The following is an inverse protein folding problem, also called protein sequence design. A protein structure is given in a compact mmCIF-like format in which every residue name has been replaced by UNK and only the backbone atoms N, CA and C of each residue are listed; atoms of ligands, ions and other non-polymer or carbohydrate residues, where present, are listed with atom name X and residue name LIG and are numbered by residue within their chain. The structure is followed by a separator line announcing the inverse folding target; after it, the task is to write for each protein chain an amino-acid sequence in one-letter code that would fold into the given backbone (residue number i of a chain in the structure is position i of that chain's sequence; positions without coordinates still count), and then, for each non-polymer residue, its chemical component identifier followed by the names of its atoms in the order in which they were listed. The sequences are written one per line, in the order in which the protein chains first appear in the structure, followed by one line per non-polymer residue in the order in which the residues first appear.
data_IF_139530256336
#
_entry.id   IF_139530256336
#
_cell.length_a   1.000
_cell.length_b   1.000
_cell.length_c   1.000
_cell.angle_alpha   90.00
_cell.angle_beta   90.00
_cell.angle_gamma   90.00
#
_symmetry.space_group_name_H-M   'P 1'
#
loop_
_entity.id
_entity.type
_entity.pdbx_description
1 polymer ?
#
# COMPACT_ATOMS: atom_id res chain seq x y z
N UNK A 1 5.40 -7.88 1.19
CA UNK A 1 5.80 -7.93 -0.41
C UNK A 1 6.50 -9.23 -0.40
N UNK A 2 6.64 -10.29 -1.01
CA UNK A 2 7.37 -11.37 -1.25
C UNK A 2 8.34 -11.33 -2.61
N UNK A 3 9.35 -11.19 -2.79
CA UNK A 3 10.25 -10.91 -3.81
C UNK A 3 10.90 -12.41 -4.32
N UNK A 4 11.01 -13.11 -5.33
CA UNK A 4 12.21 -13.72 -5.97
C UNK A 4 13.23 -12.91 -7.17
N UNK A 5 14.68 -12.89 -6.22
CA UNK A 5 15.27 -12.85 -7.49
C UNK A 5 16.14 -13.87 -7.85
N UNK A 6 15.97 -13.63 -9.38
CA UNK A 6 17.07 -14.87 -9.94
C UNK A 6 17.89 -14.55 -10.69
N UNK A 7 19.50 -15.43 -10.51
CA UNK A 7 20.41 -14.60 -11.32
C UNK A 7 21.12 -16.23 -11.11
N UNK A 8 22.11 -17.01 -12.25
CA UNK A 8 22.91 -17.90 -12.02
C UNK A 8 24.41 -17.45 -11.34
N UNK A 9 24.76 -15.85 -11.70
CA UNK A 9 25.88 -15.13 -11.22
C UNK A 9 25.74 -14.80 -9.76
N UNK A 10 26.52 -15.41 -8.57
CA UNK A 10 26.24 -15.22 -7.60
C UNK A 10 26.49 -13.46 -7.45
N UNK A 11 27.25 -13.03 -7.85
CA UNK A 11 27.53 -11.94 -7.37
C UNK A 11 26.58 -10.90 -8.07
N UNK A 12 26.24 -11.07 -9.13
CA UNK A 12 24.85 -10.01 -9.61
C UNK A 12 23.63 -10.31 -8.96
N UNK A 13 23.61 -11.80 -8.66
CA UNK A 13 22.21 -12.10 -7.48
C UNK A 13 22.32 -11.15 -6.38
N UNK A 14 23.43 -11.14 -5.60
CA UNK A 14 23.98 -10.17 -4.41
C UNK A 14 23.33 -8.46 -4.66
N UNK A 15 24.21 -8.18 -5.93
CA UNK A 15 24.04 -6.91 -6.05
C UNK A 15 22.44 -6.29 -6.47
N UNK A 16 21.81 -7.71 -6.83
CA UNK A 16 20.77 -7.56 -7.36
C UNK A 16 19.88 -7.25 -6.15
N UNK A 17 20.23 -7.82 -4.75
CA UNK A 17 19.47 -8.61 -3.45
C UNK A 17 19.81 -7.06 -2.91
N UNK A 18 20.88 -5.97 -2.74
CA UNK A 18 21.34 -5.06 -2.24
C UNK A 18 20.27 -3.82 -2.92
N UNK A 19 19.97 -3.91 -4.14
CA UNK A 19 19.66 -2.92 -4.76
C UNK A 19 18.33 -2.99 -4.55
N UNK A 20 17.53 -4.10 -4.36
CA UNK A 20 16.02 -4.09 -3.98
C UNK A 20 15.95 -4.38 -2.61
N UNK A 21 16.72 -4.31 -1.53
CA UNK A 21 16.46 -4.37 -0.30
C UNK A 21 16.43 -2.61 0.03
N UNK A 22 17.66 -2.14 -0.52
CA UNK A 22 17.73 -0.57 -0.69
C UNK A 22 16.36 0.65 -1.39
N UNK A 23 15.87 0.01 -2.05
CA UNK A 23 14.14 0.30 -2.84
C UNK A 23 13.11 -0.12 -2.13
N UNK A 24 13.24 -1.01 -1.60
CA UNK A 24 12.05 -1.89 -0.70
C UNK A 24 12.44 -2.38 0.17
N UNK A 25 12.50 -1.97 1.36
CA UNK A 25 13.09 -2.15 2.99
C UNK A 25 12.26 -3.77 3.30
N UNK A 26 11.18 -3.22 3.24
CA UNK A 26 10.25 -4.12 3.98
C UNK A 26 9.83 -5.30 2.91
N UNK A 27 10.19 -5.31 1.79
CA UNK A 27 10.43 -6.63 1.06
C UNK A 27 11.11 -8.04 1.54
N UNK A 28 10.41 -9.08 1.58
CA UNK A 28 11.10 -10.40 2.08
C UNK A 28 11.37 -11.33 0.39
N UNK A 29 12.59 -11.26 0.48
CA UNK A 29 13.69 -11.00 -0.66
C UNK A 29 14.14 -12.44 -0.40
N UNK A 30 14.00 -13.18 -1.49
CA UNK A 30 14.59 -15.01 -1.46
C UNK A 30 15.28 -15.09 -2.85
N UNK A 31 16.67 -15.33 -2.62
CA UNK A 31 17.06 -15.54 -4.04
C UNK A 31 17.22 -17.03 -4.53
N UNK A 32 17.37 -16.99 -5.96
CA UNK A 32 17.85 -18.31 -6.74
C UNK A 32 18.85 -18.57 -7.48
N UNK A 33 19.82 -19.11 -7.38
CA UNK A 33 20.77 -19.14 -8.62
C UNK A 33 19.98 -20.54 -9.80
N UNK A 34 19.14 -20.56 -9.45
CA UNK A 34 18.71 -21.81 -10.60
C UNK A 34 17.13 -21.40 -10.83
N UNK A 35 16.84 -21.42 -12.21
CA UNK A 35 15.57 -21.42 -12.40
C UNK A 35 14.33 -22.81 -12.14
N UNK A 36 15.03 -23.31 -11.95
CA UNK A 36 14.59 -24.61 -11.81
C UNK A 36 13.60 -24.68 -9.94
N UNK A 37 15.13 -24.34 -9.89
CA UNK A 37 14.72 -24.14 -7.70
C UNK A 37 13.29 -22.97 -7.87
N UNK A 38 13.39 -22.04 -8.31
CA UNK A 38 12.53 -20.67 -8.09
C UNK A 38 11.33 -21.47 -8.68
N UNK A 39 11.17 -21.83 -9.67
CA UNK A 39 9.68 -22.57 -10.42
C UNK A 39 9.37 -23.66 -9.15
N UNK A 40 9.90 -24.43 -8.65
CA UNK A 40 9.62 -25.18 -7.81
C UNK A 40 8.90 -24.92 -6.32
N UNK A 41 10.00 -23.86 -6.09
CA UNK A 41 9.28 -22.58 -4.60
C UNK A 41 8.36 -22.16 -5.28
N UNK A 42 7.65 -21.31 -6.02
CA UNK A 42 6.20 -20.46 -6.35
C UNK A 42 5.36 -22.16 -6.65
N UNK A 43 5.80 -23.39 -7.05
CA UNK A 43 4.41 -24.52 -7.25
C UNK A 43 4.40 -24.99 -5.81
N UNK A 44 5.79 -24.84 -5.01
CA UNK A 44 5.31 -25.70 -3.77
C UNK A 44 4.40 -25.11 -2.83
N UNK A 45 5.05 -23.58 -2.70
CA UNK A 45 4.46 -23.24 -1.81
C UNK A 45 2.83 -22.37 -2.05
N UNK A 46 2.57 -22.47 -2.95
CA UNK A 46 1.07 -22.27 -3.30
C UNK A 46 0.64 -20.40 -3.01
N UNK A 47 2.09 -20.31 -2.46
CA UNK A 47 2.19 -18.76 -1.61
C UNK A 47 1.68 -17.78 -3.40
N UNK A 48 1.10 -16.66 -3.00
CA UNK A 48 0.52 -15.37 -4.09
C UNK A 48 2.43 -14.74 -3.83
N UNK A 49 3.63 -15.06 -5.10
CA UNK A 49 4.14 -14.22 -5.45
C UNK A 49 4.06 -13.04 -6.19
N UNK A 50 4.50 -11.55 -5.42
CA UNK A 50 4.07 -10.39 -5.73
C UNK A 50 5.13 -10.17 -7.23
N UNK A 51 6.07 -10.52 -6.90
CA UNK A 51 7.18 -9.79 -7.97
C UNK A 51 8.09 -10.60 -8.09
N UNK A 52 8.62 -11.17 -8.98
CA UNK A 52 9.72 -11.69 -9.61
C UNK A 52 10.76 -10.92 -10.50
N UNK A 53 12.43 -10.84 -10.04
CA UNK A 53 13.58 -9.82 -10.78
C UNK A 53 14.29 -11.42 -11.48
N UNK A 54 14.17 -11.59 -12.40
CA UNK A 54 14.76 -12.44 -13.14
C UNK A 54 16.13 -12.34 -14.27
N UNK A 55 17.17 -12.60 -13.77
CA UNK A 55 17.61 -12.69 -15.40
C UNK A 55 17.01 -13.35 -16.73
N UNK A 56 18.01 -12.95 -18.02
CA UNK A 56 17.53 -13.93 -18.93
C UNK A 56 18.47 -15.30 -19.24
N UNK A 57 19.06 -14.59 -19.46
CA UNK A 57 20.75 -15.67 -19.47
C UNK A 57 21.13 -16.84 -18.53
N UNK A 58 20.12 -17.48 -18.47
CA UNK A 58 20.66 -19.00 -17.66
C UNK A 58 20.87 -20.22 -17.99
N UNK A 59 21.69 -20.78 -17.14
CA UNK A 59 21.83 -22.10 -17.82
C UNK A 59 20.30 -23.18 -17.58
N UNK A 60 20.33 -24.05 -18.86
CA UNK A 60 19.13 -24.71 -18.92
C UNK A 60 17.92 -24.67 -18.92
N UNK A 61 16.98 -23.67 -18.22
CA UNK A 61 15.86 -22.75 -18.20
C UNK A 61 16.66 -21.54 -18.35
N UNK A 62 15.75 -20.82 -19.62
CA UNK A 62 16.32 -19.16 -19.32
C UNK A 62 15.45 -18.62 -18.85
N UNK A 63 15.36 -17.16 -18.45
CA UNK A 63 14.82 -16.46 -17.75
C UNK A 63 13.03 -16.25 -18.84
N UNK A 64 13.23 -15.75 -19.81
CA UNK A 64 12.14 -16.10 -20.70
C UNK A 64 11.03 -17.42 -20.47
N UNK A 65 11.75 -18.59 -20.59
CA UNK A 65 11.12 -19.87 -20.29
C UNK A 65 10.61 -19.83 -19.19
N UNK A 66 10.99 -19.19 -17.64
CA UNK A 66 10.73 -19.09 -16.82
C UNK A 66 9.46 -18.56 -16.82
N UNK A 67 9.42 -17.56 -17.36
CA UNK A 67 8.39 -16.47 -16.93
C UNK A 67 6.61 -17.09 -17.60
N UNK A 68 7.27 -17.60 -18.85
CA UNK A 68 6.10 -18.42 -19.32
C UNK A 68 5.33 -19.41 -18.37
N UNK A 69 6.26 -20.15 -18.10
CA UNK A 69 5.81 -21.22 -16.41
C UNK A 69 5.04 -20.40 -15.35
N UNK A 70 5.82 -19.36 -14.96
CA UNK A 70 5.43 -18.48 -13.82
C UNK A 70 4.13 -18.49 -14.34
N UNK A 71 3.88 -17.58 -15.35
CA UNK A 71 2.78 -16.69 -15.59
C UNK A 71 1.63 -18.35 -16.18
N UNK A 72 1.82 -19.30 -16.24
CA UNK A 72 0.88 -20.15 -16.32
C UNK A 72 0.66 -21.03 -14.86
N UNK A 73 0.82 -21.24 -13.98
CA UNK A 73 1.06 -21.15 -12.34
C UNK A 73 0.49 -20.10 -11.79
N UNK A 74 0.99 -19.34 -11.78
CA UNK A 74 0.95 -17.75 -11.56
C UNK A 74 0.91 -16.56 -12.55
N UNK A 75 -0.86 -16.32 -12.78
CA UNK A 75 -1.13 -15.34 -13.97
C UNK A 75 -1.00 -14.18 -13.13
N UNK A 76 -0.77 -13.99 -12.29
CA UNK A 76 -0.86 -12.65 -11.24
C UNK A 76 0.27 -11.96 -10.93
N UNK A 77 1.43 -13.02 -10.58
CA UNK A 77 2.59 -12.74 -10.34
C UNK A 77 3.47 -11.63 -11.42
N UNK A 78 4.16 -10.37 -10.94
CA UNK A 78 4.67 -9.55 -11.91
C UNK A 78 5.99 -10.03 -12.26
N UNK A 79 6.43 -9.49 -13.39
CA UNK A 79 8.44 -10.34 -13.59
C UNK A 79 9.10 -9.34 -14.29
N UNK A 80 9.62 -8.74 -14.10
CA UNK A 80 11.01 -8.00 -14.34
C UNK A 80 11.97 -8.45 -14.74
N UNK A 81 12.72 -8.20 -15.66
CA UNK A 81 14.00 -8.98 -16.47
C UNK A 81 14.91 -7.80 -15.74
N UNK A 82 16.37 -8.66 -15.59
CA UNK A 82 17.24 -7.87 -15.41
C UNK A 82 18.13 -8.35 -16.07
N UNK A 83 18.83 -7.73 -17.08
CA UNK A 83 19.99 -8.72 -17.54
C UNK A 83 20.81 -7.51 -18.44
N UNK A 84 21.96 -8.34 -18.54
CA UNK A 84 23.15 -7.35 -19.73
C UNK A 84 23.05 -6.94 -21.08
N UNK A 85 21.86 -7.45 -21.40
CA UNK A 85 21.47 -8.15 -23.22
C UNK A 85 20.31 -7.39 -23.45
N UNK A 86 20.56 -5.67 -24.02
CA UNK A 86 19.34 -5.27 -24.75
C UNK A 86 18.65 -6.17 -26.11
N UNK A 87 19.21 -6.77 -26.39
CA UNK A 87 18.54 -7.87 -27.83
C UNK A 87 17.16 -8.10 -27.38
N UNK A 88 16.92 -8.54 -25.84
CA UNK A 88 16.09 -9.74 -25.63
C UNK A 88 14.23 -8.72 -25.33
N UNK A 89 14.51 -7.51 -25.22
CA UNK A 89 13.32 -6.34 -24.87
C UNK A 89 12.32 -7.04 -25.46
N UNK A 90 12.51 -6.65 -27.01
CA UNK A 90 11.11 -7.66 -27.62
C UNK A 90 10.46 -9.18 -27.18
N UNK A 91 11.32 -10.49 -26.73
CA UNK A 91 11.37 -11.47 -26.13
C UNK A 91 10.46 -11.12 -25.32
N UNK A 92 11.10 -10.32 -24.42
CA UNK A 92 10.38 -9.88 -22.93
C UNK A 92 9.25 -9.31 -23.11
N UNK A 93 8.87 -8.42 -23.98
CA UNK A 93 7.41 -7.96 -24.15
C UNK A 93 6.63 -9.08 -24.61
N UNK A 94 6.84 -9.85 -25.72
CA UNK A 94 6.06 -11.19 -25.99
C UNK A 94 5.96 -12.35 -25.25
N UNK A 95 6.36 -12.36 -23.82
CA UNK A 95 5.86 -13.27 -22.75
C UNK A 95 5.39 -12.49 -21.47
N UNK A 96 4.70 -11.53 -22.09
CA UNK A 96 4.06 -10.36 -21.21
C UNK A 96 5.01 -10.10 -19.64
N UNK A 97 6.17 -9.88 -19.68
CA UNK A 97 6.96 -9.14 -18.43
C UNK A 97 6.20 -8.00 -18.23
N UNK A 98 6.56 -7.38 -17.51
CA UNK A 98 5.94 -6.24 -16.80
C UNK A 98 7.24 -5.53 -16.73
N UNK A 99 8.37 -5.59 -16.65
CA UNK A 99 9.48 -4.70 -16.65
C UNK A 99 10.85 -5.07 -17.46
N UNK A 100 11.77 -4.58 -17.39
CA UNK A 100 12.99 -5.00 -18.22
C UNK A 100 13.91 -3.79 -17.80
N UNK A 101 14.91 -4.10 -16.83
CA UNK A 101 16.06 -3.48 -16.24
C UNK A 101 17.71 -3.47 -17.07
N UNK A 102 18.24 -2.63 -17.07
CA UNK A 102 19.58 -2.90 -17.89
C UNK A 102 20.51 -3.19 -16.31
N UNK A 103 21.67 -3.99 -16.39
CA UNK A 103 22.87 -4.19 -15.12
C UNK A 103 23.86 -3.28 -15.63
N UNK A 104 24.38 -2.28 -14.76
CA UNK A 104 24.25 -2.68 -13.23
C UNK A 104 22.80 -1.90 -12.85
N UNK A 105 21.95 -2.58 -12.40
CA UNK A 105 20.58 -2.00 -11.59
C UNK A 105 20.67 -1.18 -10.49
N UNK A 106 20.23 0.20 -10.19
CA UNK A 106 20.22 1.01 -8.71
C UNK A 106 19.05 0.61 -8.30
N UNK A 107 18.72 1.02 -7.07
CA UNK A 107 17.40 1.35 -6.28
C UNK A 107 16.65 2.29 -6.41
N UNK A 108 16.73 3.16 -7.67
CA UNK A 108 16.03 4.29 -8.27
C UNK A 108 15.40 3.42 -9.69
N UNK A 109 16.18 2.61 -10.22
CA UNK A 109 15.35 1.78 -11.18
C UNK A 109 14.36 0.71 -10.96
N UNK A 110 15.11 0.25 -10.17
CA UNK A 110 13.32 -0.37 -9.32
C UNK A 110 12.37 0.36 -8.87
N UNK A 111 12.75 1.24 -7.87
CA UNK A 111 11.39 2.01 -7.57
C UNK A 111 10.85 2.33 -8.73
N UNK A 112 10.96 2.74 -9.95
CA UNK A 112 10.71 3.52 -10.69
C UNK A 112 9.62 2.51 -11.30
N UNK A 113 10.09 1.12 -11.79
CA UNK A 113 9.67 -0.30 -12.69
C UNK A 113 9.04 -0.68 -11.50
N UNK A 114 8.49 -0.68 -10.29
CA UNK A 114 7.65 -1.12 -9.49
C UNK A 114 6.45 -0.19 -9.40
N UNK A 115 6.76 1.18 -9.35
CA UNK A 115 5.81 1.93 -9.50
C UNK A 115 4.57 2.06 -11.13
N UNK A 116 5.42 2.04 -11.79
CA UNK A 116 4.84 1.62 -13.00
C UNK A 116 3.91 0.24 -12.99
N UNK A 117 4.37 -1.17 -12.29
CA UNK A 117 3.71 -1.83 -11.90
C UNK A 117 2.23 -2.19 -11.86
N UNK A 118 1.47 -1.29 -11.40
CA UNK A 118 0.12 -0.99 -10.84
C UNK A 118 0.08 -1.73 -9.91
N UNK A 119 1.05 -2.06 -8.99
CA UNK A 119 0.89 -3.07 -7.74
C UNK A 119 0.24 -2.29 -6.74
N UNK A 120 -0.85 -3.06 -6.55
CA UNK A 120 -2.19 -2.20 -5.10
C UNK A 120 -1.02 -1.71 -3.83
N UNK A 121 -1.31 -0.25 -4.23
CA UNK A 121 0.03 1.01 -3.41
C UNK A 121 0.11 0.33 -2.24
N UNK A 122 -1.42 -0.10 -1.53
CA UNK A 122 -1.18 -1.08 -0.14
C UNK A 122 0.21 -1.76 0.18
N UNK A 123 0.66 -2.09 -0.70
CA UNK A 123 2.10 -3.35 -0.87
C UNK A 123 3.38 -2.38 -0.33
N UNK A 124 3.32 -1.62 -0.99
CA UNK A 124 4.77 -0.71 -1.50
C UNK A 124 5.01 0.87 -0.33
N UNK A 125 4.02 1.15 0.45
CA UNK A 125 3.82 2.17 1.13
C UNK A 125 4.04 1.79 2.38
N UNK A 126 4.57 2.44 3.21
CA UNK A 126 4.70 1.74 4.82
C UNK A 126 3.97 3.14 5.03
N UNK A 127 2.92 2.92 4.79
CA UNK A 127 2.02 4.30 4.80
C UNK A 127 0.09 3.05 5.30
N UNK A 128 -0.64 3.71 6.03
CA UNK A 128 -2.05 3.07 6.27
C UNK A 128 -2.43 3.36 4.73
N UNK A 129 -3.56 2.22 4.71
CA UNK A 129 -4.42 2.06 4.00
C UNK A 129 -5.70 2.33 4.47
N UNK A 130 -6.19 3.81 3.78
CA UNK A 130 -7.60 3.94 4.44
C UNK A 130 -8.49 3.86 3.18
N UNK A 131 -9.64 3.08 3.12
CA UNK A 131 -10.97 2.71 2.83
C UNK A 131 -12.01 3.92 3.21
N UNK A 132 -12.36 5.30 2.38
CA UNK A 132 -13.63 5.85 2.69
C UNK A 132 -14.88 5.62 1.85
N UNK A 133 -15.00 4.99 0.90
CA UNK A 133 -15.95 4.60 0.04
C UNK A 133 -16.75 3.28 0.19
N UNK A 134 -17.76 3.55 0.78
CA UNK A 134 -18.64 2.63 1.48
C UNK A 134 -18.28 2.31 3.09
N UNK A 135 -17.65 1.41 3.59
CA UNK A 135 -17.88 1.40 4.75
C UNK A 135 -16.04 2.18 5.06
N UNK A 136 -16.23 3.13 6.17
CA UNK A 136 -14.51 3.04 6.53
C UNK A 136 -14.13 2.07 7.45
N UNK A 137 -12.98 1.24 6.49
CA UNK A 137 -12.08 0.40 6.95
C UNK A 137 -10.51 1.36 6.79
N UNK A 138 -9.49 0.51 7.63
CA UNK A 138 -8.13 0.93 7.89
C UNK A 138 -7.56 -0.26 7.79
N UNK A 139 -6.01 -0.33 6.88
CA UNK A 139 -5.31 -1.40 7.25
C UNK A 139 -3.94 -1.38 7.01
N UNK A 140 -3.31 -2.12 7.04
CA UNK A 140 -1.82 -2.13 7.89
C UNK A 140 -1.40 -3.52 6.87
N UNK A 141 -0.45 -3.06 5.79
CA UNK A 141 -0.37 -4.64 5.12
C UNK A 141 -1.31 -5.53 4.59
N UNK A 142 -2.51 -5.18 4.44
CA UNK A 142 -3.76 -5.97 4.02
C UNK A 142 -4.23 -6.59 5.26
N UNK A 143 -4.06 -6.25 6.44
CA UNK A 143 -4.52 -6.22 7.51
C UNK A 143 -5.55 -5.50 8.25
N UNK A 144 -6.67 -6.03 8.74
CA UNK A 144 -7.56 -4.59 9.47
C UNK A 144 -6.66 -4.20 10.70
N UNK A 145 -6.63 -2.72 10.51
CA UNK A 145 -6.18 -2.06 12.20
C UNK A 145 -7.15 -2.10 13.04
N UNK A 146 -6.41 -2.65 14.03
CA UNK A 146 -7.76 -2.98 15.38
C UNK A 146 -8.00 -1.57 16.04
N UNK A 147 -9.34 -1.74 16.38
CA UNK A 147 -9.35 -0.61 17.15
C UNK A 147 -10.13 -0.50 18.49
N UNK A 148 -9.96 -0.57 19.58
CA UNK A 148 -10.00 -0.94 20.55
C UNK A 148 -11.57 -0.65 21.01
N UNK A 149 -12.14 0.81 20.73
CA UNK A 149 -13.29 0.98 20.57
C UNK A 149 -14.12 1.35 19.22
N UNK A 150 -15.33 1.52 19.08
CA UNK A 150 -16.24 1.57 17.57
C UNK A 150 -15.85 3.07 17.55
N UNK A 151 -15.84 4.00 18.78
CA UNK A 151 -15.75 5.35 19.20
C UNK A 151 -14.55 5.82 18.19
N UNK A 152 -13.18 5.32 18.74
CA UNK A 152 -11.62 5.34 18.28
C UNK A 152 -11.99 5.66 17.10
N UNK A 153 -11.98 4.16 16.46
CA UNK A 153 -12.31 4.29 14.79
C UNK A 153 -13.51 5.30 14.24
N UNK A 154 -14.51 5.97 14.62
CA UNK A 154 -15.16 7.25 14.25
C UNK A 154 -13.95 8.29 14.68
N UNK A 155 -13.65 8.07 15.48
CA UNK A 155 -12.79 10.02 15.98
C UNK A 155 -11.64 9.83 14.31
N UNK A 156 -11.05 8.41 14.60
CA UNK A 156 -9.66 8.43 13.03
C UNK A 156 -10.61 8.50 11.73
N UNK A 157 -11.76 8.31 11.68
CA UNK A 157 -12.71 8.80 9.96
C UNK A 157 -13.02 10.50 10.13
N UNK A 158 -13.35 10.66 11.29
CA UNK A 158 -13.55 12.16 11.42
C UNK A 158 -12.21 12.74 10.92
N UNK A 159 -10.98 12.76 11.68
CA UNK A 159 -9.84 13.32 11.26
C UNK A 159 -9.65 13.18 9.48
N UNK A 160 -9.60 12.03 9.20
CA UNK A 160 -9.89 11.68 7.93
C UNK A 160 -10.56 12.46 6.89
N UNK A 161 -12.05 12.43 7.39
CA UNK A 161 -12.71 13.48 6.54
C UNK A 161 -12.56 14.99 6.43
N UNK A 162 -11.46 15.48 7.28
CA UNK A 162 -11.48 16.57 7.27
C UNK A 162 -9.51 17.03 6.80
N UNK A 163 -9.43 16.19 5.73
CA UNK A 163 -8.43 16.22 4.96
C UNK A 163 -6.95 17.23 5.23
N UNK A 164 -6.47 16.62 6.70
CA UNK A 164 -5.23 17.46 7.25
C UNK A 164 -5.59 18.51 8.08
N UNK A 165 -6.81 18.70 8.52
CA UNK A 165 -7.23 20.41 8.99
C UNK A 165 -6.93 20.76 10.49
N UNK A 166 -6.91 20.87 11.03
CA UNK A 166 -6.68 20.73 12.51
C UNK A 166 -7.70 21.33 13.41
N UNK A 167 -8.46 20.15 13.82
CA UNK A 167 -9.77 20.18 14.76
C UNK A 167 -10.02 20.37 15.72
N UNK A 168 -10.55 21.68 16.50
CA UNK A 168 -11.00 21.27 17.97
C UNK A 168 -11.36 20.39 18.75
N UNK A 169 -11.17 20.21 19.95
CA UNK A 169 -11.76 19.19 20.90
C UNK A 169 -13.56 19.40 20.91
N UNK A 170 -13.93 20.94 20.42
CA UNK A 170 -15.05 21.05 20.41
C UNK A 170 -15.98 20.90 19.20
N UNK A 171 -15.89 20.60 17.82
CA UNK A 171 -15.46 20.16 16.65
C UNK A 171 -15.78 18.86 16.71
N UNK A 172 -14.60 18.04 17.33
CA UNK A 172 -14.32 16.64 17.36
C UNK A 172 -15.98 16.24 18.11
N UNK A 173 -15.67 16.77 19.35
CA UNK A 173 -17.08 16.42 20.06
C UNK A 173 -18.42 16.31 19.47
N UNK A 174 -18.73 17.49 18.88
CA UNK A 174 -20.30 17.93 17.91
C UNK A 174 -20.44 16.76 17.25
N UNK A 175 -19.45 16.65 16.33
CA UNK A 175 -19.67 15.12 14.97
C UNK A 175 -19.69 14.55 15.83
N UNK A 176 -19.67 13.71 17.19
CA UNK A 176 -19.20 11.93 17.50
C UNK A 176 -20.39 12.04 18.54
N UNK A 177 -20.80 13.40 19.30
CA UNK A 177 -22.03 13.30 20.11
C UNK A 177 -22.80 14.18 19.75
N UNK A 178 -23.97 13.80 19.44
CA UNK A 178 -25.01 14.79 18.57
C UNK A 178 -25.70 16.17 19.93
N UNK A 179 -25.51 15.46 21.20
CA UNK A 179 -26.30 15.53 21.83
C UNK A 179 -26.01 15.70 23.75
N UNK A 180 -24.55 15.89 23.29
CA UNK A 180 -23.87 16.17 25.05
C UNK A 180 -23.69 17.48 25.70
N UNK A 181 -24.67 18.20 26.33
CA UNK A 181 -24.56 19.26 27.05
C UNK A 181 -23.60 19.27 28.31
N UNK A 182 -22.43 18.57 28.39
CA UNK A 182 -21.41 18.51 29.43
C UNK A 182 -19.84 18.45 28.37
N UNK A 183 -19.49 20.27 28.44
CA UNK A 183 -18.17 19.99 27.39
C UNK A 183 -16.86 18.96 28.48
N UNK A 184 -17.05 18.85 29.80
CA UNK A 184 -16.23 18.34 30.49
C UNK A 184 -16.41 17.20 30.27
N UNK A 185 -17.32 16.40 30.21
CA UNK A 185 -17.68 14.83 30.15
C UNK A 185 -16.97 14.55 28.58
N UNK A 186 -17.34 15.45 27.47
CA UNK A 186 -17.29 15.46 26.23
C UNK A 186 -15.61 15.48 26.03
N UNK A 187 -14.64 16.05 26.77
CA UNK A 187 -12.93 16.44 26.94
C UNK A 187 -12.84 15.08 27.46
N UNK A 188 -13.18 14.46 28.33
CA UNK A 188 -12.65 13.52 29.07
C UNK A 188 -12.51 12.10 27.99
N UNK A 189 -13.86 12.01 27.27
CA UNK A 189 -13.85 10.62 26.83
C UNK A 189 -13.26 11.20 25.28
N UNK A 190 -13.03 12.04 24.94
CA UNK A 190 -11.91 12.55 23.71
C UNK A 190 -10.91 12.13 23.49
N UNK A 191 -9.88 12.46 25.42
CA UNK A 191 -8.94 12.58 25.98
C UNK A 191 -8.55 10.48 25.64
N UNK A 192 -9.50 10.01 26.31
CA UNK A 192 -9.43 8.22 26.24
C UNK A 192 -9.34 7.77 24.81
N UNK A 193 -10.48 8.46 23.42
CA UNK A 193 -9.92 8.13 22.17
C UNK A 193 -9.01 8.36 21.66
N UNK A 194 -8.64 9.49 22.10
CA UNK A 194 -6.75 10.39 21.23
C UNK A 194 -5.67 9.03 21.54
N UNK A 195 -5.96 8.45 23.19
CA UNK A 195 -4.90 7.31 23.78
C UNK A 195 -4.99 6.22 22.85
N UNK A 196 -6.59 5.91 22.83
CA UNK A 196 -6.58 4.46 22.40
C UNK A 196 -6.23 4.73 21.08
N UNK A 197 -6.63 5.55 19.92
CA UNK A 197 -6.12 5.95 18.76
C UNK A 197 -4.54 5.94 18.05
N UNK A 198 -3.82 6.67 19.34
CA UNK A 198 -2.13 6.82 19.17
C UNK A 198 -2.11 5.12 19.53
N UNK A 199 -2.63 3.92 20.65
CA UNK A 199 -1.85 2.98 21.11
C UNK A 199 -2.22 2.42 19.83
N UNK A 200 -3.30 2.04 18.69
CA UNK A 200 -3.58 1.76 17.75
C UNK A 200 -2.70 1.73 16.56
N UNK A 201 -2.08 3.19 16.55
CA UNK A 201 -1.12 3.52 14.90
C UNK A 201 0.47 3.14 16.05
N UNK A 202 0.53 3.41 16.72
CA UNK A 202 1.69 2.57 17.77
C UNK A 202 1.71 1.11 16.89
N UNK A 203 0.95 0.22 17.35
CA UNK A 203 0.95 -1.02 17.34
C UNK A 203 2.04 -1.40 16.02
N UNK A 204 1.82 0.06 14.85
CA UNK A 204 1.89 -0.66 13.66
C UNK A 204 2.67 0.52 12.74
N UNK A 205 3.90 1.25 14.23
CA UNK A 205 4.69 2.29 14.29
C UNK A 205 4.22 3.75 13.24
N UNK A 206 2.96 3.66 13.09
CA UNK A 206 2.38 5.06 12.44
C UNK A 206 1.89 5.79 13.56
N UNK A 207 2.23 5.96 14.41
CA UNK A 207 1.96 7.30 15.77
C UNK A 207 2.23 8.22 14.86
N UNK A 208 3.19 9.05 14.00
CA UNK A 208 3.54 10.37 13.50
C UNK A 208 2.80 10.63 12.48
N UNK A 209 1.96 9.83 12.42
CA UNK A 209 0.58 10.41 11.57
C UNK A 209 -0.46 11.42 12.29
N UNK A 210 -0.76 11.05 13.50
CA UNK A 210 -1.28 11.82 14.21
C UNK A 210 -0.62 13.02 15.35
N UNK A 211 -0.84 14.20 14.20
CA UNK A 211 -1.01 15.72 14.75
C UNK A 211 -1.40 16.14 15.52
N UNK A 212 -1.08 16.18 16.98
CA UNK A 212 -1.23 17.59 18.04
C UNK A 212 -0.04 18.73 18.22
N UNK A 213 -1.20 19.95 18.27
CA UNK A 213 -0.48 20.69 18.19
C UNK A 213 -1.83 22.19 18.78
N UNK A 214 -1.10 22.15 20.42
CA UNK A 214 -2.06 23.46 20.76
C UNK A 214 -3.51 22.93 21.55
N UNK A 215 -3.68 21.61 21.44
CA UNK A 215 -4.61 20.61 21.97
C UNK A 215 -5.63 20.86 20.49
N UNK A 216 -5.41 21.05 19.29
CA UNK A 216 -5.89 20.71 18.40
C UNK A 216 -5.28 19.23 17.63
N UNK A 217 -6.55 18.14 16.82
CA UNK A 217 -5.82 17.23 16.05
C UNK A 217 -6.04 17.62 14.78
N UNK A 218 -5.26 16.53 14.19
CA UNK A 218 -4.78 16.24 12.58
C UNK A 218 -4.70 14.60 12.29
N UNK A 219 -4.93 14.57 11.23
CA UNK A 219 -3.96 13.35 10.48
C UNK A 219 -2.88 14.27 9.51
N UNK A 220 -1.77 13.71 9.47
CA UNK A 220 -1.35 13.87 8.18
C UNK A 220 -1.51 13.35 6.79
N UNK A 221 -2.54 14.17 5.96
CA UNK A 221 -2.64 13.75 4.96
C UNK A 221 -1.78 12.57 4.01
N UNK A 222 -0.76 13.44 3.97
CA UNK A 222 0.60 12.62 2.56
C UNK A 222 1.27 11.42 3.64
N UNK A 223 0.80 10.99 4.65
CA UNK A 223 0.94 9.66 5.60
C UNK A 223 0.45 8.77 5.25
N UNK A 224 -0.98 8.95 4.89
CA UNK A 224 -1.94 7.60 4.49
C UNK A 224 -2.35 7.54 2.95
N UNK A 225 -2.75 6.70 2.50
CA UNK A 225 -3.13 6.46 1.36
C UNK A 225 -4.60 5.92 1.19
N UNK A 226 -5.02 7.09 0.80
CA UNK A 226 -6.63 7.02 1.22
C UNK A 226 -7.77 7.28 -0.16
N UNK A 227 -8.61 6.02 -0.78
CA UNK A 227 -9.35 6.31 -1.43
C UNK A 227 -10.35 7.76 -1.86
N UNK A 228 -10.43 8.62 -0.56
CA UNK A 228 -11.05 9.81 -0.70
C UNK A 228 -10.28 10.95 -1.16
N UNK A 229 -8.81 11.33 -0.85
CA UNK A 229 -7.74 11.83 -1.09
C UNK A 229 -7.20 11.33 -2.24
N UNK A 230 -7.50 10.48 -3.07
CA UNK A 230 -6.71 9.99 -4.30
C UNK A 230 -8.05 10.60 -5.56
N UNK A 231 -9.22 10.47 -4.97
CA UNK A 231 -10.00 11.14 -5.62
C UNK A 231 -10.11 12.37 -5.82
N UNK A 232 -9.86 13.33 -4.51
CA UNK A 232 -9.63 14.36 -4.91
C UNK A 232 -8.70 15.06 -5.71
N UNK A 233 -7.34 14.05 -5.50
CA UNK A 233 -6.48 14.78 -6.71
C UNK A 233 -6.18 14.42 -8.29
N UNK A 234 -7.59 14.03 -7.98
CA UNK A 234 -7.79 13.48 -9.66
C UNK A 234 -7.53 12.43 -10.28
N UNK A 235 -7.12 11.06 -9.11
CA UNK A 235 -7.20 9.90 -9.55
C UNK A 235 -8.13 9.17 -9.80
N UNK A 236 -7.87 8.98 -11.82
CA UNK A 236 -9.39 8.32 -12.56
C UNK A 236 -9.23 6.78 -11.57
N UNK A 237 -8.96 6.54 -10.66
CA UNK A 237 -9.00 5.27 -10.30
C UNK A 237 -10.42 5.43 -9.39
N UNK A 238 -9.60 6.24 -8.90
CA UNK A 238 -10.23 5.98 -7.34
C UNK A 238 -11.86 6.97 -7.27
N UNK A 239 -11.82 7.58 -8.53
CA UNK A 239 -12.71 8.61 -8.66
C UNK A 239 -13.86 7.21 -9.68
N UNK A 240 -13.67 6.44 -10.62
CA UNK A 240 -14.18 5.69 -10.92
C UNK A 240 -14.92 4.17 -9.94
N UNK A 241 -14.11 4.25 -8.65
CA UNK A 241 -14.41 3.16 -7.45
C UNK A 241 -15.43 3.46 -6.77
N UNK A 242 -15.53 5.04 -6.63
CA UNK A 242 -16.78 5.42 -6.07
C UNK A 242 -17.81 5.34 -6.46
N UNK A 243 -18.75 4.47 -5.76
CA UNK A 243 -20.31 4.06 -5.79
C UNK A 243 -21.59 4.98 -5.34
N UNK A 244 -21.11 5.88 -5.18
CA UNK A 244 -21.87 6.35 -4.16
C UNK A 244 -22.05 6.80 -2.85
N UNK A 245 -21.61 5.90 -2.23
CA UNK A 245 -21.32 5.86 -0.56
C UNK A 245 -20.22 6.16 -0.32
N UNK A 246 -20.26 7.17 0.51
CA UNK A 246 -18.95 7.04 1.47
C UNK A 246 -18.92 7.01 3.08
N UNK A 247 -18.39 6.52 4.05
CA UNK A 247 -17.86 6.28 5.32
C UNK A 247 -19.66 5.84 5.65
N UNK A 248 -20.70 5.35 5.06
CA UNK A 248 -21.95 5.33 5.70
C UNK A 248 -22.47 4.66 7.12
N UNK A 249 -21.33 4.19 7.82
CA UNK A 249 -21.63 3.86 9.19
C UNK A 249 -21.64 5.40 9.89
N UNK A 250 -21.52 6.36 9.15
CA UNK A 250 -21.22 7.50 10.40
C UNK A 250 -22.16 8.88 9.59
N UNK A 251 -23.50 9.26 10.28
CA UNK A 251 -24.03 10.25 10.01
C UNK A 251 -23.67 11.54 9.27
N UNK A 252 -22.56 11.81 10.30
CA UNK A 252 -22.09 12.92 9.94
C UNK A 252 -21.42 13.14 8.28
N UNK A 253 -20.92 12.20 7.50
CA UNK A 253 -19.94 11.56 6.76
C UNK A 253 -21.05 11.84 5.36
N UNK A 254 -22.35 11.83 5.37
CA UNK A 254 -23.68 12.67 4.28
C UNK A 254 -23.34 14.18 3.85
N UNK A 255 -22.62 15.11 4.56
CA UNK A 255 -22.24 16.08 3.87
C UNK A 255 -21.15 16.03 3.06
N UNK A 256 -19.98 15.20 3.12
CA UNK A 256 -19.09 14.41 2.36
C UNK A 256 -19.31 13.96 1.04
N UNK A 257 -20.08 13.21 1.67
CA UNK A 257 -20.97 12.14 0.59
C UNK A 257 -21.98 12.72 -0.62
N UNK A 258 -22.52 14.18 -0.58
CA UNK A 258 -23.46 15.20 -0.75
C UNK A 258 -22.57 15.66 -1.93
N UNK A 259 -21.13 16.46 -1.45
CA UNK A 259 -20.27 17.28 -2.00
C UNK A 259 -19.66 16.17 -3.42
N UNK A 260 -19.43 15.13 -2.79
CA UNK A 260 -18.60 14.02 -4.10
C UNK A 260 -19.34 13.84 -5.27
N UNK A 261 -20.44 13.43 -5.07
CA UNK A 261 -21.50 13.43 -5.86
C UNK A 261 -21.23 14.71 -7.09
N UNK A 262 -21.46 15.97 -6.93
CA UNK A 262 -21.24 16.68 -7.63
C UNK A 262 -19.52 16.66 -8.61
N UNK A 263 -18.51 15.80 -8.16
CA UNK A 263 -17.69 15.81 -8.31
C UNK A 263 -17.48 15.02 -9.79
N UNK A 264 -18.29 14.05 -9.89
CA UNK A 264 -18.47 13.12 -11.00
C UNK A 264 -19.35 13.62 -12.01
#
# INVERSE_FOLDING_TARGET
MLIYAIDDEKIQLLELQDAIKNALPEANVQLFQNANDALRSIIKDGKRHDLVFSDIRMPGIDGLQLAVRIKTVSPDTKIIFVTGYSQYAMDAFRVHANGYLMKPVRSEDIIEEVMNLQLPCSRLSNQLNVQCFGNFEVFWHEAPLEFKRRKTKELFAYLIDQEGTLCSAEDISAALWEDEGDIRKAKHRLRNLVSDLRSSLKSVGQEAILIRKSGLLAIKRDSVDCDYYRMLDGDMEAVNSFRGEYMKQFVWGQDTEAKLHFRK
#
